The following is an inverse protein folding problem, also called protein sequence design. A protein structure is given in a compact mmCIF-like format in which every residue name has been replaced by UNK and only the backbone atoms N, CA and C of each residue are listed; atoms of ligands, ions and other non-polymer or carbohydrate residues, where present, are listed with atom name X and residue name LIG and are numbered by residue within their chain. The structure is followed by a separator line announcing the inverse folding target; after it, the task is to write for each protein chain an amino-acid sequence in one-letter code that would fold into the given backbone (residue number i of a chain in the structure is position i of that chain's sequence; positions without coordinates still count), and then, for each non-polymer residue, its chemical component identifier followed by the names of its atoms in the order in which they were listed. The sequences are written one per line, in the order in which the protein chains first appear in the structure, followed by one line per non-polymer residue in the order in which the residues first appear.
data_IF_275327280666
#
_entry.id   IF_275327280666
#
_cell.length_a   1.000
_cell.length_b   1.000
_cell.length_c   1.000
_cell.angle_alpha   90.00
_cell.angle_beta   90.00
_cell.angle_gamma   90.00
#
_symmetry.space_group_name_H-M   'P 1'
#
loop_
_entity.id
_entity.type
_entity.pdbx_description
1 polymer ?
#
# COMPACT_ATOMS: atom_id res chain seq x y z
N UNK A 1 2.89 -3.23 13.49
CA UNK A 1 2.62 -2.36 12.21
C UNK A 1 3.62 -2.92 11.38
N UNK A 2 3.76 -2.16 10.34
CA UNK A 2 4.70 -2.59 9.78
C UNK A 2 5.70 -1.26 9.65
N UNK A 3 6.91 -0.69 10.04
CA UNK A 3 7.46 0.75 9.98
C UNK A 3 8.31 0.81 8.77
N UNK A 4 7.32 0.67 7.69
CA UNK A 4 7.78 0.94 6.62
C UNK A 4 7.52 2.36 5.72
N UNK A 5 8.25 3.06 5.66
CA UNK A 5 7.74 4.62 4.94
C UNK A 5 7.52 4.38 3.44
N UNK A 6 6.70 5.32 2.43
CA UNK A 6 6.83 5.24 1.54
C UNK A 6 7.87 5.24 0.62
N UNK A 7 9.22 5.73 0.82
CA UNK A 7 10.37 5.95 0.65
C UNK A 7 10.83 4.58 0.53
N UNK A 8 10.48 4.02 1.25
CA UNK A 8 11.43 1.96 1.31
C UNK A 8 10.72 1.73 0.24
N UNK A 9 9.08 1.67 0.49
CA UNK A 9 8.45 0.67 -0.34
C UNK A 9 8.88 1.23 -1.75
N UNK A 10 8.65 2.18 -2.11
CA UNK A 10 8.99 2.81 -3.42
C UNK A 10 10.43 1.82 -3.94
N UNK A 11 11.61 2.13 -3.39
CA UNK A 11 13.10 1.68 -3.13
C UNK A 11 12.74 0.16 -3.32
N UNK A 12 11.82 -0.49 -2.74
CA UNK A 12 12.29 -2.50 -2.61
C UNK A 12 11.26 -2.78 -3.51
N UNK A 13 9.98 -1.96 -4.32
CA UNK A 13 9.53 -2.55 -5.09
C UNK A 13 9.78 -1.60 -6.92
N UNK A 14 10.88 -1.45 -6.80
CA UNK A 14 11.72 -0.38 -7.96
C UNK A 14 10.61 0.57 -8.88
N UNK A 15 9.55 1.21 -7.97
CA UNK A 15 8.82 1.99 -8.25
C UNK A 15 8.79 3.42 -8.44
N UNK A 16 8.26 4.51 -9.08
CA UNK A 16 8.54 5.92 -8.58
C UNK A 16 7.43 5.79 -7.18
N UNK A 17 8.39 7.11 -6.33
CA UNK A 17 7.68 7.51 -5.01
C UNK A 17 6.29 7.82 -5.13
N UNK A 18 5.95 8.61 -6.56
CA UNK A 18 5.12 9.13 -6.53
C UNK A 18 3.86 8.39 -7.02
N UNK A 19 4.06 7.20 -7.79
CA UNK A 19 3.01 6.14 -8.46
C UNK A 19 3.02 5.43 -7.09
N UNK A 20 3.61 5.28 -6.27
CA UNK A 20 3.34 4.71 -4.90
C UNK A 20 2.65 5.30 -3.94
N UNK A 21 2.71 6.75 -3.82
CA UNK A 21 2.42 7.59 -2.83
C UNK A 21 0.79 8.01 -3.52
N UNK A 22 1.12 8.02 -4.83
CA UNK A 22 -0.84 7.72 -5.61
C UNK A 22 -1.48 6.44 -5.00
N UNK A 23 -0.85 5.28 -5.60
CA UNK A 23 -1.57 4.48 -4.60
C UNK A 23 -2.22 4.03 -3.01
N UNK A 24 -1.12 4.21 -2.45
CA UNK A 24 -1.30 4.61 -0.80
C UNK A 24 -2.43 5.47 -0.31
N UNK A 25 -2.55 6.51 -1.46
CA UNK A 25 -3.50 7.81 -0.98
C UNK A 25 -4.86 7.66 -1.26
N UNK A 26 -5.25 6.54 -2.36
CA UNK A 26 -6.27 5.81 -2.89
C UNK A 26 -6.66 4.87 -1.90
N UNK A 27 -6.07 4.10 -1.59
CA UNK A 27 -6.26 3.03 -0.68
C UNK A 27 -6.42 3.61 1.06
N UNK A 28 -6.15 4.68 1.28
CA UNK A 28 -6.12 5.27 2.62
C UNK A 28 -7.57 5.98 2.48
N UNK A 29 -7.90 7.00 1.24
CA UNK A 29 -9.41 7.54 0.95
C UNK A 29 -10.19 6.10 1.27
N UNK A 30 -10.15 5.25 -0.04
CA UNK A 30 -11.30 4.23 0.48
C UNK A 30 -10.86 3.16 2.03
N UNK A 31 -10.14 3.47 2.69
CA UNK A 31 -10.43 3.42 4.16
C UNK A 31 -9.56 1.74 4.14
N UNK A 32 -9.10 1.22 3.13
CA UNK A 32 -8.27 -0.18 3.51
C UNK A 32 -6.85 0.12 4.12
N UNK A 33 -6.14 1.23 3.95
CA UNK A 33 -5.07 1.89 4.97
C UNK A 33 -5.12 2.69 5.74
N UNK A 34 -4.28 2.83 6.95
CA UNK A 34 -4.40 3.79 7.61
C UNK A 34 -2.54 4.22 7.22
N UNK A 35 -2.53 5.91 6.95
CA UNK A 35 -0.79 5.81 7.33
C UNK A 35 -0.68 6.85 8.34
N UNK A 36 0.43 6.57 9.05
CA UNK A 36 0.77 7.60 10.48
C UNK A 36 2.29 7.82 10.65
N UNK A 37 2.63 8.50 11.73
CA UNK A 37 3.80 8.84 11.78
C UNK A 37 5.13 7.12 12.39
N UNK A 38 4.44 6.03 12.25
CA UNK A 38 4.36 4.84 12.69
C UNK A 38 5.29 3.84 11.08
N UNK A 39 4.11 4.58 10.30
CA UNK A 39 4.49 3.57 8.86
C UNK A 39 2.69 3.24 8.95
N UNK A 40 2.42 2.60 8.06
CA UNK A 40 1.16 2.33 7.43
C UNK A 40 0.24 1.32 8.17
N UNK A 41 -0.39 0.79 8.45
CA UNK A 41 -1.44 0.19 9.37
C UNK A 41 -2.50 -0.67 8.03
N UNK A 42 -2.77 -1.55 7.86
CA UNK A 42 -3.64 -2.23 6.88
C UNK A 42 -5.09 -2.57 8.23
N UNK A 43 -6.01 -1.60 7.03
CA UNK A 43 -7.33 -1.95 7.91
C UNK A 43 -7.98 -3.01 6.83
N UNK A 44 -8.27 -2.92 5.79
CA UNK A 44 -9.04 -4.04 4.78
C UNK A 44 -8.20 -5.33 4.45
N UNK A 45 -7.64 -6.16 5.25
CA UNK A 45 -6.65 -7.40 4.28
C UNK A 45 -7.31 -8.18 3.56
N UNK A 46 -8.73 -7.95 3.44
CA UNK A 46 -9.45 -8.96 2.26
C UNK A 46 -9.34 -8.39 1.35
N UNK A 47 -9.62 -6.75 1.22
CA UNK A 47 -9.61 -6.19 -0.06
C UNK A 47 -8.13 -6.20 -0.61
N UNK A 48 -7.17 -5.85 0.02
CA UNK A 48 -6.03 -6.09 -0.71
C UNK A 48 -5.33 -7.99 -0.88
N UNK A 49 -5.67 -9.09 -0.26
CA UNK A 49 -5.86 -9.91 -0.71
C UNK A 49 -6.28 -10.49 -2.30
N UNK A 50 -7.86 -9.89 -2.42
CA UNK A 50 -8.54 -10.19 -3.55
C UNK A 50 -7.33 -9.30 -4.71
N UNK A 51 -6.78 -8.66 -4.87
CA UNK A 51 -6.22 -7.69 -5.67
C UNK A 51 -4.65 -8.78 -5.87
N UNK A 52 -4.44 -9.00 -4.83
CA UNK A 52 -2.88 -10.11 -5.02
C UNK A 52 -3.33 -11.20 -5.91
N UNK A 53 -4.70 -11.89 -5.46
CA UNK A 53 -5.14 -13.07 -6.41
C UNK A 53 -5.75 -12.50 -7.74
N UNK A 54 -6.26 -11.88 -7.96
CA UNK A 54 -6.80 -11.15 -9.63
C UNK A 54 -5.38 -11.11 -10.32
N UNK A 55 -4.32 -10.15 -9.64
CA UNK A 55 -2.90 -10.16 -10.38
C UNK A 55 -2.13 -10.98 -10.68
N UNK A 56 -2.68 -11.85 -10.02
CA UNK A 56 -1.93 -13.78 -10.35
C UNK A 56 -2.72 -14.62 -11.64
N UNK A 57 -4.03 -14.22 -11.69
CA UNK A 57 -5.51 -14.70 -12.31
C UNK A 57 -4.37 -14.30 -14.12
N UNK A 58 -3.97 -13.29 -14.32
CA UNK A 58 -3.44 -12.53 -15.19
C UNK A 58 -2.12 -12.61 -15.49
#
# INVERSE_FOLDING_TARGET
SVTLTQTEIARRIGASREKVNRKLHEWADEGWISMGRSGIKILARDQLKALIQEARAH
#
